data_IF_815005753089
#
_entry.id   IF_815005753089
#
_cell.length_a   1.000
_cell.length_b   1.000
_cell.length_c   1.000
_cell.angle_alpha   90.00
_cell.angle_beta   90.00
_cell.angle_gamma   90.00
#
_symmetry.space_group_name_H-M   'P 1'
#
loop_
_entity.id
_entity.type
_entity.pdbx_description
1 polymer ?
#
# COMPACT_ATOMS: atom_id res chain seq x y z
N UNK A 1 17.00 10.44 13.72
CA UNK A 1 15.43 10.08 13.46
C UNK A 1 15.23 9.27 13.94
N UNK A 2 14.11 8.02 14.64
CA UNK A 2 14.22 6.65 15.11
C UNK A 2 12.66 6.55 14.18
N UNK A 3 12.11 5.29 13.71
CA UNK A 3 11.01 4.96 13.30
C UNK A 3 9.63 5.14 13.62
N UNK A 4 9.35 5.40 14.67
CA UNK A 4 8.29 5.97 15.23
C UNK A 4 8.31 7.71 15.33
N UNK A 5 9.17 8.11 14.84
CA UNK A 5 9.69 9.44 14.61
C UNK A 5 8.89 9.71 13.39
N UNK A 6 9.79 8.78 12.32
CA UNK A 6 10.01 8.83 11.39
C UNK A 6 8.39 8.87 10.68
N UNK A 7 7.78 7.60 10.58
CA UNK A 7 6.34 7.37 10.29
C UNK A 7 5.39 8.35 10.77
N UNK A 8 5.53 8.98 11.73
CA UNK A 8 4.63 10.22 12.13
C UNK A 8 4.69 11.53 11.33
N UNK A 9 5.93 11.50 10.95
CA UNK A 9 6.60 12.77 10.02
C UNK A 9 6.32 12.39 8.67
N UNK A 10 6.41 11.02 8.09
CA UNK A 10 5.45 10.62 6.53
C UNK A 10 4.03 10.96 6.89
N UNK A 11 3.13 10.36 7.82
CA UNK A 11 2.09 10.79 8.01
C UNK A 11 1.46 12.54 7.97
N UNK A 12 2.28 13.16 9.03
CA UNK A 12 1.87 13.98 8.95
C UNK A 12 1.74 14.80 7.52
N UNK A 13 2.99 14.69 6.94
CA UNK A 13 3.36 15.87 5.70
C UNK A 13 2.23 15.20 4.37
N UNK A 14 1.69 14.23 4.47
CA UNK A 14 1.11 13.59 3.81
C UNK A 14 -0.59 13.47 4.18
N UNK A 15 -0.79 14.23 5.24
CA UNK A 15 -2.15 14.16 5.77
C UNK A 15 -3.10 14.47 4.59
N UNK A 16 -2.93 14.99 4.37
CA UNK A 16 -4.55 15.63 2.89
C UNK A 16 -3.96 14.22 2.22
N UNK A 17 -3.16 13.66 1.71
CA UNK A 17 -2.98 12.88 0.62
C UNK A 17 -3.86 11.67 1.15
N UNK A 18 -3.48 11.43 2.44
CA UNK A 18 -3.97 10.21 3.29
C UNK A 18 -5.58 10.16 3.72
N UNK A 19 -5.71 11.54 3.78
CA UNK A 19 -7.67 11.86 3.88
C UNK A 19 -8.07 11.35 2.54
N UNK A 20 -7.46 11.61 1.83
CA UNK A 20 -8.30 11.65 0.33
C UNK A 20 -8.47 9.96 0.20
N UNK A 21 -6.95 8.96 0.43
CA UNK A 21 -6.91 7.65 0.36
C UNK A 21 -7.81 6.77 1.05
N UNK A 22 -8.05 7.08 2.46
CA UNK A 22 -9.05 6.69 3.16
C UNK A 22 -10.31 7.68 3.49
N UNK A 23 -10.50 7.94 1.73
CA UNK A 23 -12.22 8.10 1.85
C UNK A 23 -12.56 7.17 1.11
N UNK A 24 -14.43 7.19 1.09
CA UNK A 24 -15.19 6.11 0.19
C UNK A 24 -15.21 6.17 -1.41
N UNK A 25 -14.50 7.35 -1.79
CA UNK A 25 -14.27 7.83 -3.22
C UNK A 25 -12.79 7.17 -3.63
N UNK A 26 -11.68 6.43 -2.46
CA UNK A 26 -10.70 5.68 -3.06
C UNK A 26 -11.38 4.45 -3.69
N UNK A 27 -12.19 3.79 -2.67
CA UNK A 27 -12.46 2.65 -3.65
C UNK A 27 -13.31 2.98 -4.70
N UNK A 28 -14.64 3.56 -4.81
CA UNK A 28 -14.61 4.02 -5.98
C UNK A 28 -13.68 4.67 -7.17
N UNK A 29 -12.53 5.00 -6.70
CA UNK A 29 -11.61 4.88 -7.92
C UNK A 29 -10.62 3.90 -8.05
N UNK A 30 -11.18 2.91 -7.30
CA UNK A 30 -10.28 1.79 -7.68
C UNK A 30 -10.83 0.74 -8.21
N UNK A 31 -11.99 0.65 -8.44
CA UNK A 31 -13.16 0.22 -9.23
C UNK A 31 -13.22 0.59 -10.65
N UNK A 32 -13.00 1.47 -10.61
CA UNK A 32 -13.40 2.27 -12.18
C UNK A 32 -15.07 2.86 -11.94
N UNK A 33 -15.46 3.07 -10.65
CA UNK A 33 -17.32 3.37 -10.34
C UNK A 33 -17.78 1.93 -9.99
N UNK A 34 -17.08 0.55 -10.17
CA UNK A 34 -18.28 -0.50 -10.72
C UNK A 34 -17.87 -0.72 -8.65
N UNK A 35 -18.71 -0.58 -7.58
CA UNK A 35 -18.99 -1.00 -6.45
C UNK A 35 -19.73 -2.45 -6.11
N UNK A 36 -20.18 -3.17 -6.83
CA UNK A 36 -19.92 -5.00 -6.55
C UNK A 36 -18.60 -5.32 -5.61
N UNK A 37 -19.57 -6.31 -4.97
CA UNK A 37 -18.72 -7.26 -4.54
C UNK A 37 -17.37 -7.89 -4.93
N UNK A 38 -17.46 -8.49 -6.36
CA UNK A 38 -16.68 -8.78 -7.37
C UNK A 38 -15.50 -8.04 -7.89
N UNK A 39 -15.80 -6.93 -7.86
CA UNK A 39 -15.01 -5.64 -8.63
C UNK A 39 -14.40 -4.89 -7.32
N UNK A 40 -14.77 -5.00 -6.29
CA UNK A 40 -14.24 -3.86 -4.75
C UNK A 40 -12.96 -5.81 -4.41
N UNK A 41 -13.58 -6.68 -4.29
CA UNK A 41 -12.63 -8.09 -4.24
C UNK A 41 -11.27 -8.43 -4.88
N UNK A 42 -11.62 -8.19 -6.46
CA UNK A 42 -10.47 -8.27 -7.74
C UNK A 42 -9.64 -6.94 -7.50
N UNK A 43 -10.10 -6.21 -7.05
CA UNK A 43 -9.02 -4.82 -6.85
C UNK A 43 -8.61 -4.59 -5.93
N UNK A 44 -9.11 -5.62 -4.38
CA UNK A 44 -8.06 -5.88 -3.61
C UNK A 44 -7.13 -6.69 -3.71
N UNK A 45 -7.20 -7.95 -4.51
CA UNK A 45 -6.62 -9.34 -4.79
C UNK A 45 -5.28 -8.78 -5.84
N UNK A 46 -5.18 -7.61 -6.98
CA UNK A 46 -4.44 -7.48 -7.47
C UNK A 46 -3.69 -6.02 -6.78
N UNK A 47 -3.68 -5.65 -5.90
CA UNK A 47 -3.05 -4.90 -5.08
C UNK A 47 -2.57 -5.41 -4.01
N UNK A 48 -2.96 -6.82 -3.58
CA UNK A 48 -1.86 -7.45 -2.55
C UNK A 48 -1.25 -8.33 -3.76
N UNK A 49 -1.36 -8.77 -4.99
CA UNK A 49 -0.50 -9.77 -5.66
C UNK A 49 0.81 -8.64 -6.81
N UNK A 50 0.28 -7.41 -6.70
CA UNK A 50 1.35 -6.39 -7.21
C UNK A 50 2.38 -5.93 -5.72
N UNK A 51 1.45 -5.89 -4.88
CA UNK A 51 2.91 -5.82 -3.86
C UNK A 51 3.58 -6.84 -3.34
N UNK A 52 3.63 -8.32 -3.40
CA UNK A 52 4.08 -9.71 -3.44
C UNK A 52 5.23 -9.06 -4.67
N UNK A 53 4.85 -9.27 -5.46
CA UNK A 53 5.64 -9.24 -7.15
C UNK A 53 6.50 -8.03 -6.67
N UNK A 54 6.39 -6.65 -6.14
CA UNK A 54 7.58 -6.25 -5.96
C UNK A 54 8.23 -6.08 -4.72
N UNK A 55 8.03 -6.73 -3.87
CA UNK A 55 8.88 -7.26 -2.52
C UNK A 55 9.90 -8.22 -2.79
N UNK A 56 9.09 -9.56 -3.56
CA UNK A 56 9.92 -10.18 -4.64
C UNK A 56 11.26 -9.96 -5.24
N UNK A 57 10.70 -8.74 -6.08
CA UNK A 57 11.76 -8.40 -7.12
C UNK A 57 13.00 -7.58 -6.21
N UNK A 58 12.43 -6.95 -5.10
CA UNK A 58 13.42 -6.08 -4.34
C UNK A 58 14.08 -7.17 -3.55
N UNK A 59 13.46 -8.27 -3.51
CA UNK A 59 14.35 -9.16 -2.44
C UNK A 59 15.62 -10.10 -3.18
N UNK A 60 15.17 -10.26 -4.66
CA UNK A 60 16.06 -10.54 -5.63
C UNK A 60 17.15 -9.89 -6.22
N UNK A 61 17.39 -8.30 -5.68
CA UNK A 61 18.13 -7.46 -6.08
C UNK A 61 18.58 -6.87 -5.17
N UNK A 62 18.64 -6.92 -4.03
CA UNK A 62 19.32 -6.53 -2.56
C UNK A 62 20.39 -6.65 -2.45
N UNK A 63 21.09 -6.04 -1.69
CA UNK A 63 22.95 -6.36 -1.64
C UNK A 63 22.83 -6.06 -0.09
N UNK A 64 21.94 -5.69 0.69
CA UNK A 64 21.48 -6.16 2.48
C UNK A 64 20.97 -6.71 2.78
N UNK A 65 21.60 -7.90 3.21
CA UNK A 65 21.29 -9.61 3.72
C UNK A 65 19.62 -9.59 5.04
N UNK A 66 19.78 -8.46 5.08
CA UNK A 66 18.65 -8.10 6.11
C UNK A 66 17.33 -7.24 5.88
N UNK A 67 17.65 -6.33 4.88
CA UNK A 67 16.61 -6.08 4.14
C UNK A 67 16.30 -6.68 2.99
N UNK A 68 16.69 -7.94 2.62
CA UNK A 68 16.43 -8.87 1.29
C UNK A 68 15.51 -9.89 2.07
N UNK A 69 15.64 -10.13 2.95
CA UNK A 69 14.81 -11.02 4.10
C UNK A 69 13.69 -10.54 4.72
N UNK A 70 13.70 -9.32 4.84
CA UNK A 70 12.57 -8.48 5.70
C UNK A 70 11.38 -8.42 4.05
N UNK A 71 11.85 -8.07 2.78
CA UNK A 71 11.52 -8.16 1.57
C UNK A 71 11.25 -9.36 1.16
N UNK A 72 11.10 -10.64 1.45
CA UNK A 72 11.29 -12.17 1.16
C UNK A 72 9.66 -12.35 2.12
N UNK A 73 10.36 -12.42 3.28
CA UNK A 73 9.19 -12.33 4.12
C UNK A 73 7.96 -11.49 4.12
N UNK A 74 7.52 -10.35 3.57
CA UNK A 74 6.82 -8.92 3.46
C UNK A 74 6.25 -9.95 2.12
N UNK A 75 6.82 -10.75 1.50
CA UNK A 75 6.32 -10.76 -0.17
C UNK A 75 5.31 -12.08 0.02
N UNK A 76 5.48 -13.06 0.72
CA UNK A 76 5.26 -14.12 1.76
C UNK A 76 4.00 -13.66 2.55
N UNK A 77 3.98 -12.79 3.21
CA UNK A 77 2.66 -11.95 3.66
C UNK A 77 1.91 -11.52 2.73
N UNK A 78 2.45 -10.98 1.75
CA UNK A 78 1.39 -10.09 0.36
C UNK A 78 0.83 -10.83 -0.13
N UNK A 79 1.69 -12.63 -0.67
CA UNK A 79 0.81 -13.65 -1.80
C UNK A 79 -0.48 -14.24 -0.57
N UNK A 80 0.04 -14.57 0.69
CA UNK A 80 -0.97 -14.91 1.44
C UNK A 80 -2.37 -14.18 1.60
N UNK A 81 -2.36 -12.86 1.58
CA UNK A 81 -3.08 -11.62 1.48
C UNK A 81 -3.91 -11.92 -0.12
N UNK A 82 -3.16 -11.85 -0.83
CA UNK A 82 -3.68 -12.19 -2.23
C UNK A 82 -4.69 -13.50 -2.64
N UNK A 83 -4.00 -14.85 -2.07
CA UNK A 83 -4.40 -15.89 -1.84
C UNK A 83 -5.92 -15.97 -1.22
N UNK A 84 -6.05 -15.51 0.58
CA UNK A 84 -7.26 -15.12 1.00
C UNK A 84 -8.06 -14.47 0.28
N UNK A 85 -7.87 -13.53 -0.66
CA UNK A 85 -8.86 -12.13 -1.44
C UNK A 85 -8.89 -13.16 -2.27
N UNK A 86 -8.07 -13.46 -3.06
CA UNK A 86 -8.57 -13.98 -4.64
C UNK A 86 -9.54 -15.48 -4.30
N UNK A 87 -9.37 -16.37 -3.03
CA UNK A 87 -10.19 -17.05 -2.72
C UNK A 87 -12.03 -16.84 -2.44
N UNK A 88 -12.37 -15.77 -1.97
CA UNK A 88 -13.28 -15.03 -2.52
C UNK A 88 -13.54 -15.10 -3.81
N UNK A 89 -13.05 -14.88 -4.94
CA UNK A 89 -13.30 -14.70 -6.13
C UNK A 89 -13.53 -16.57 -7.24
N UNK A 90 -14.30 -16.35 -8.07
CA UNK A 90 -14.22 -17.65 -8.78
C UNK A 90 -13.38 -17.36 -10.04
N UNK A 91 -12.00 -18.09 -9.81
CA UNK A 91 -10.70 -18.23 -10.76
C UNK A 91 -10.42 -16.91 -11.14
N UNK A 92 -10.07 -16.25 -10.51
CA UNK A 92 -9.58 -14.82 -10.49
C UNK A 92 -7.87 -14.71 -10.81
N UNK A 93 -7.60 -13.95 -12.23
CA UNK A 93 -6.28 -13.98 -12.46
C UNK A 93 -5.95 -12.50 -12.13
N UNK A 94 -4.67 -12.57 -11.58
CA UNK A 94 -4.44 -10.96 -11.46
C UNK A 94 -4.20 -9.94 -12.29
N UNK A 95 -4.66 -9.02 -12.53
CA UNK A 95 -4.46 -8.19 -13.89
C UNK A 95 -3.32 -8.17 -14.05
N UNK A 96 -2.81 -7.36 -15.32
CA UNK A 96 -1.36 -7.39 -16.16
C UNK A 96 -0.84 -5.87 -15.63
N UNK A 97 -2.06 -4.76 -15.51
CA UNK A 97 -2.45 -3.64 -15.16
C UNK A 97 -1.50 -3.01 -13.66
N UNK A 98 -0.47 -3.05 -13.27
CA UNK A 98 0.50 -2.71 -12.26
C UNK A 98 -0.14 -1.33 -11.84
N UNK A 99 -0.68 -1.47 -10.51
CA UNK A 99 -0.71 -0.13 -9.97
C UNK A 99 0.30 1.07 -9.75
N UNK A 100 -0.17 2.22 -10.46
CA UNK A 100 0.79 3.36 -10.22
C UNK A 100 1.89 3.00 -9.15
N UNK A 101 1.64 3.10 -7.69
CA UNK A 101 2.28 3.13 -6.50
C UNK A 101 3.00 1.75 -6.37
N UNK A 102 2.94 0.51 -7.60
CA UNK A 102 3.65 -0.93 -7.31
C UNK A 102 5.10 -0.41 -8.74
N UNK A 103 4.48 0.81 -9.81
CA UNK A 103 5.16 0.89 -10.74
C UNK A 103 6.41 1.65 -10.75
N UNK A 104 5.74 2.94 -9.19
CA UNK A 104 6.63 4.16 -8.56
C UNK A 104 7.89 3.21 -7.58
N UNK A 105 7.69 2.27 -6.75
CA UNK A 105 8.55 1.01 -6.23
C UNK A 105 9.13 0.44 -6.87
N UNK A 106 8.91 0.01 -7.62
CA UNK A 106 9.49 -1.06 -8.54
C UNK A 106 10.77 0.06 -9.27
N UNK A 107 10.88 1.11 -9.48
CA UNK A 107 11.84 2.10 -9.90
C UNK A 107 12.88 2.26 -8.51
N UNK A 108 12.67 1.60 -7.67
CA UNK A 108 13.93 2.27 -6.42
C UNK A 108 15.14 1.22 -6.33
N UNK A 109 16.10 2.04 -6.41
CA UNK A 109 16.99 1.21 -6.43
C UNK A 109 18.14 0.90 -5.11
N UNK A 110 18.18 2.19 -4.26
CA UNK A 110 19.01 2.16 -2.95
C UNK A 110 18.31 1.40 -1.65
N UNK A 111 18.62 0.68 -0.95
CA UNK A 111 18.18 -0.01 -0.32
C UNK A 111 17.24 1.32 0.96
N UNK A 112 17.64 2.39 1.13
CA UNK A 112 17.45 3.34 2.29
C UNK A 112 15.77 3.72 1.19
N UNK A 113 16.10 3.84 0.06
CA UNK A 113 14.56 4.42 -0.60
C UNK A 113 13.56 3.69 -1.17
N UNK A 114 14.05 2.10 -0.62
CA UNK A 114 13.17 0.89 -1.03
C UNK A 114 12.83 1.18 0.32
N UNK A 115 13.16 0.62 1.55
CA UNK A 115 12.60 0.92 3.06
C UNK A 115 11.90 2.36 3.32
N UNK A 116 12.66 2.89 2.92
CA UNK A 116 11.19 4.59 2.38
C UNK A 116 9.99 4.14 1.92
N UNK A 117 9.93 3.73 0.50
CA UNK A 117 9.09 3.05 -0.35
C UNK A 117 7.57 2.31 0.55
N UNK A 118 8.95 1.11 1.08
CA UNK A 118 8.33 0.27 1.78
C UNK A 118 7.24 0.95 3.21
N UNK A 119 7.48 1.94 3.79
CA UNK A 119 7.07 2.47 4.73
C UNK A 119 5.95 3.21 4.72
N UNK A 120 6.22 4.27 2.76
CA UNK A 120 5.04 4.48 2.62
C UNK A 120 3.86 4.29 2.15
N UNK A 121 4.21 2.70 1.29
CA UNK A 121 3.24 1.79 0.71
C UNK A 121 2.48 1.50 1.74
N UNK A 122 2.97 1.14 3.08
CA UNK A 122 2.63 0.60 4.04
C UNK A 122 1.37 1.25 4.63
N UNK A 123 1.58 2.62 4.74
CA UNK A 123 0.54 3.57 5.13
C UNK A 123 -0.31 3.71 4.09
N UNK A 124 0.06 3.98 3.09
CA UNK A 124 -1.10 3.93 1.76
C UNK A 124 -2.32 3.06 2.02
N UNK A 125 -1.22 1.87 2.46
CA UNK A 125 -2.34 0.09 2.31
C UNK A 125 -3.11 0.37 3.78
N UNK A 126 -3.14 0.69 4.56
CA UNK A 126 -3.80 1.04 5.78
C UNK A 126 -5.34 1.80 5.38
N UNK A 127 -5.22 2.71 4.97
CA UNK A 127 -6.34 3.33 4.32
C UNK A 127 -7.31 2.60 3.04
N UNK A 128 -6.46 1.65 2.17
CA UNK A 128 -7.43 0.77 1.34
C UNK A 128 -8.09 -0.38 2.51
N UNK A 129 -6.94 -1.04 3.83
CA UNK A 129 -7.77 -1.77 4.36
C UNK A 129 -9.14 -1.31 5.13
N UNK A 130 -9.18 -0.06 5.40
CA UNK A 130 -9.79 0.77 6.34
C UNK A 130 -10.94 0.43 5.28
N UNK A 131 -11.12 1.31 4.12
CA UNK A 131 -12.28 1.22 3.42
C UNK A 131 -12.80 -0.71 2.50
N UNK A 132 -12.18 -0.89 2.46
CA UNK A 132 -12.53 -2.46 2.04
C UNK A 132 -13.02 -3.25 3.65
N UNK A 133 -12.72 -2.68 4.74
CA UNK A 133 -13.57 -3.08 6.09
C UNK A 133 -14.79 -2.63 6.10
N UNK A 134 -14.58 -1.04 5.92
CA UNK A 134 -15.86 -0.39 6.11
C UNK A 134 -17.06 -0.78 4.86
N UNK A 135 -16.33 -1.51 3.53
CA UNK A 135 -17.56 -1.50 2.53
C UNK A 135 -18.28 -2.75 3.14
N UNK A 136 -17.44 -3.63 3.56
CA UNK A 136 -18.10 -5.42 3.67
C UNK A 136 -18.87 -4.95 5.14
N UNK A 137 -18.72 -3.74 5.54
CA UNK A 137 -19.41 -3.83 7.25
C UNK A 137 -20.60 -3.05 6.60
N UNK A 138 -20.73 -2.50 5.94
CA UNK A 138 -22.33 -1.80 5.22
C UNK A 138 -22.89 -3.13 4.17
N UNK A 139 -21.98 -3.74 3.61
CA UNK A 139 -22.75 -4.90 2.71
C UNK A 139 -23.30 -5.56 3.54
N UNK A 140 -22.75 -5.91 5.16
CA UNK A 140 -23.69 -7.01 6.27
C UNK A 140 -23.14 -8.22 5.79
N UNK A 141 -21.58 -8.05 5.29
CA UNK A 141 -20.49 -9.05 5.13
C UNK A 141 -19.73 -9.38 6.32
N UNK A 142 -20.02 -9.73 7.40
CA UNK A 142 -18.95 -10.25 8.47
C UNK A 142 -17.49 -10.71 8.25
N UNK A 143 -17.78 -11.90 7.71
CA UNK A 143 -16.65 -12.57 7.03
C UNK A 143 -15.54 -11.95 6.06
N UNK A 144 -16.07 -11.23 5.70
CA UNK A 144 -15.33 -10.52 4.85
C UNK A 144 -14.97 -9.33 4.96
N UNK A 145 -15.42 -8.44 5.47
CA UNK A 145 -14.92 -7.70 6.90
C UNK A 145 -14.02 -7.99 8.03
N UNK A 146 -13.89 -9.07 8.56
CA UNK A 146 -12.89 -9.85 9.11
C UNK A 146 -11.82 -10.46 8.54
N UNK A 147 -11.64 -10.75 7.39
CA UNK A 147 -10.78 -10.80 6.34
C UNK A 147 -9.90 -9.53 5.89
N UNK A 148 -10.32 -8.04 5.69
CA UNK A 148 -9.73 -7.33 5.71
C UNK A 148 -9.28 -6.88 7.34
N UNK A 149 -9.67 -7.19 8.48
CA UNK A 149 -8.97 -6.47 9.53
C UNK A 149 -8.08 -7.48 9.83
N UNK A 150 -8.04 -8.94 9.47
CA UNK A 150 -7.09 -9.70 9.58
C UNK A 150 -5.57 -9.73 9.03
N UNK A 151 -5.95 -8.76 7.34
CA UNK A 151 -4.97 -8.74 6.53
C UNK A 151 -4.22 -7.23 7.34
N UNK A 152 -5.20 -6.35 7.40
CA UNK A 152 -4.87 -4.84 7.74
C UNK A 152 -4.09 -5.20 9.05
N UNK A 153 -4.15 -6.24 9.59
CA UNK A 153 -3.61 -6.25 10.88
C UNK A 153 -1.92 -6.42 10.52
N UNK A 154 -1.68 -7.27 9.51
CA UNK A 154 -0.10 -7.64 9.42
C UNK A 154 0.46 -6.11 9.12
N UNK A 155 -0.17 -4.84 8.69
CA UNK A 155 0.44 -3.63 8.60
C UNK A 155 1.53 -3.26 9.08
N UNK A 156 0.69 -3.32 10.68
CA UNK A 156 1.91 -2.94 11.67
C UNK A 156 3.06 -3.87 11.89
N UNK A 157 3.19 -5.07 12.12
CA UNK A 157 4.33 -6.05 11.88
C UNK A 157 5.25 -4.96 10.62
N UNK A 158 4.93 -5.08 9.24
CA UNK A 158 5.05 -4.65 8.42
C UNK A 158 6.07 -2.87 8.70
N UNK A 159 5.04 -2.04 9.37
CA UNK A 159 5.57 -0.74 9.49
C UNK A 159 6.66 -0.88 10.18
N UNK A 160 6.87 -1.83 11.51
CA UNK A 160 7.79 -1.55 12.63
C UNK A 160 8.84 -2.43 11.84
N UNK A 161 9.36 -3.61 11.12
CA UNK A 161 10.14 -4.18 10.45
C UNK A 161 10.81 -2.79 9.57
N UNK A 162 9.75 -2.13 8.54
CA UNK A 162 10.93 -1.38 7.69
C UNK A 162 11.19 -0.26 8.99
N UNK A 163 10.75 -0.10 9.64
CA UNK A 163 11.06 1.16 10.89
C UNK A 163 12.64 0.67 11.41
N UNK A 164 12.82 -1.14 11.82
CA UNK A 164 13.77 -1.19 12.32
C UNK A 164 14.67 -1.42 11.81
N UNK A 165 14.94 -1.68 10.26
CA UNK A 165 15.78 -1.35 9.53
C UNK A 165 16.05 -0.06 8.63
N UNK A 166 15.65 0.80 8.65
CA UNK A 166 16.03 2.35 8.41
C UNK A 166 16.59 2.90 9.99
N UNK A 167 16.52 2.57 10.88
CA UNK A 167 17.44 2.73 12.28
C UNK A 167 18.74 1.97 11.57
N UNK A 168 18.62 0.97 11.11
CA UNK A 168 20.13 0.28 11.04
C UNK A 168 20.47 0.51 9.61
N UNK A 169 20.64 1.06 9.02
CA UNK A 169 21.25 1.82 7.67
C UNK A 169 21.28 3.08 7.63
N UNK A 170 20.27 3.88 8.18
CA UNK A 170 20.55 5.40 8.00
C UNK A 170 21.34 5.99 8.92
N UNK A 171 23.04 6.14 8.54
CA UNK A 171 24.01 6.66 9.54
C UNK A 171 23.87 8.72 9.27
N UNK A 172 23.09 9.32 8.56
CA UNK A 172 22.89 10.41 8.47
C UNK A 172 21.46 11.04 8.40
N UNK A 173 21.52 12.24 8.82
CA UNK A 173 19.85 13.14 8.38
C UNK A 173 20.00 13.04 6.76
N UNK A 174 20.81 13.09 5.88
CA UNK A 174 20.40 12.70 4.33
C UNK A 174 19.95 11.61 3.93
N UNK A 175 20.65 10.13 4.74
CA UNK A 175 19.89 8.91 4.57
C UNK A 175 18.31 8.92 5.12
N UNK A 176 17.68 9.70 6.00
CA UNK A 176 16.43 10.22 6.50
C UNK A 176 15.51 10.83 5.44
N UNK A 177 16.29 12.00 4.99
CA UNK A 177 15.50 12.32 3.84
C UNK A 177 15.32 12.18 2.91
N UNK A 178 16.16 11.00 2.10
CA UNK A 178 16.10 10.09 1.15
C UNK A 178 15.18 9.45 1.24
N UNK A 179 15.02 8.34 2.54
CA UNK A 179 13.90 7.75 2.93
C UNK A 179 12.63 8.48 2.60
N UNK A 180 12.44 9.47 3.14
CA UNK A 180 11.21 10.49 3.63
C UNK A 180 10.27 11.11 1.88
N UNK A 181 11.77 11.39 1.55
CA UNK A 181 11.34 11.81 0.22
C UNK A 181 10.78 10.52 -0.56
N UNK A 182 11.04 9.24 -0.97
CA UNK A 182 10.25 7.69 -1.02
C UNK A 182 9.10 7.29 -0.65
N UNK A 183 9.09 7.45 0.88
CA UNK A 183 7.57 7.21 0.90
C UNK A 183 7.05 8.26 0.88
N UNK A 184 7.18 9.86 0.86
CA UNK A 184 6.15 10.19 0.71
C UNK A 184 5.86 10.05 -1.02
N UNK A 185 6.57 10.35 -2.10
CA UNK A 185 6.35 9.96 -3.16
C UNK A 185 5.75 8.46 -3.84
N UNK A 186 5.95 7.98 -2.81
CA UNK A 186 4.73 6.58 -2.88
C UNK A 186 3.69 7.05 -2.90
N UNK A 187 3.29 7.68 -1.64
CA UNK A 187 1.58 8.20 -1.51
C UNK A 187 1.18 9.21 -2.10
N UNK A 188 1.66 9.98 -2.73
CA UNK A 188 1.55 11.25 -3.68
C UNK A 188 1.18 10.18 -5.24
N UNK A 189 2.00 9.60 -5.41
CA UNK A 189 1.95 8.58 -6.41
C UNK A 189 0.34 8.01 -6.58
N UNK A 190 0.13 7.17 -5.16
CA UNK A 190 -1.23 6.61 -5.36
C UNK A 190 -2.28 7.92 -5.61
N UNK A 191 -2.06 9.15 -4.37
CA UNK A 191 -2.90 10.00 -4.19
C UNK A 191 -3.33 10.17 -6.07
N UNK A 192 -1.98 10.91 -7.02
CA UNK A 192 -2.07 11.26 -8.20
C UNK A 192 -3.34 10.09 -9.53
N UNK A 193 -2.76 8.78 -8.72
CA UNK A 193 -3.38 7.93 -9.55
C UNK A 193 -5.04 7.75 -9.13
N UNK A 194 -5.40 7.98 -7.29
CA UNK A 194 -6.98 8.36 -7.47
C UNK A 194 -7.45 9.48 -7.73
N UNK A 195 -7.04 10.57 -7.86
CA UNK A 195 -7.56 12.16 -8.93
C UNK A 195 -7.67 11.75 -9.72
N UNK A 196 -6.69 11.01 -10.91
CA UNK A 196 -6.81 11.14 -12.25
C UNK A 196 -7.88 9.79 -12.69
N UNK A 197 -8.20 9.00 -11.74
CA UNK A 197 -9.27 8.21 -11.88
C UNK A 197 -10.40 8.71 -11.64
N UNK A 198 -10.48 9.13 -10.59
CA UNK A 198 -11.72 10.22 -10.38
C UNK A 198 -11.94 11.26 -11.57
N UNK A 199 -11.32 11.90 -11.89
CA UNK A 199 -11.44 12.93 -12.95
C UNK A 199 -11.85 12.46 -14.37
N UNK A 200 -11.47 11.38 -14.60
CA UNK A 200 -11.45 10.66 -16.03
C UNK A 200 -12.97 9.85 -15.88
N UNK A 201 -13.66 9.74 -14.69
CA UNK A 201 -15.05 9.57 -14.64
C UNK A 201 -16.35 10.43 -14.24
N UNK A 202 -15.20 11.86 -14.36
CA UNK A 202 -16.09 13.32 -14.23
C UNK A 202 -16.29 13.45 -12.73
N UNK A 203 -15.48 12.92 -11.85
CA UNK A 203 -15.66 13.54 -10.37
C UNK A 203 -14.75 14.19 -9.68
N UNK A 204 -15.27 14.88 -9.04
CA UNK A 204 -14.29 15.85 -8.26
C UNK A 204 -13.49 15.14 -7.20
N UNK A 205 -12.06 15.02 -7.29
CA UNK A 205 -11.47 14.34 -6.16
C UNK A 205 -11.64 15.26 -5.06
N UNK A 206 -11.41 16.80 -5.05
CA UNK A 206 -11.76 17.13 -3.39
C UNK A 206 -13.52 17.33 -3.28
N UNK A 207 -13.46 17.03 -2.12
CA UNK A 207 -14.40 17.14 -1.65
C UNK A 207 -15.39 18.47 -1.59
N UNK A 208 -16.53 18.29 -1.81
CA UNK A 208 -17.27 20.05 -1.65
C UNK A 208 -16.88 19.97 -0.19
N UNK A 209 -16.60 21.50 -0.30
CA UNK A 209 -16.58 22.02 1.51
C UNK A 209 -17.62 22.30 1.92
#
# INVERSE_FOLDING_TARGET
MNAEQFSHQIRDDNDTALSRLGSSKALYADTAGDMDDETVLSAAADAEHHAAVTYEQWAADEGNDEAADAFEETAAEERDHYERVAGKLDDHEPSEGVPAIQDYLRGLDGTVERLGGFVGRTIAAEKSKEQFTGYFVGEADPQTAQLFRDVGGDLDPQLERAGELLESVCESDDDWEQAAEAASAAIQTAYDAYTESLESMGVNPKPVC
#
